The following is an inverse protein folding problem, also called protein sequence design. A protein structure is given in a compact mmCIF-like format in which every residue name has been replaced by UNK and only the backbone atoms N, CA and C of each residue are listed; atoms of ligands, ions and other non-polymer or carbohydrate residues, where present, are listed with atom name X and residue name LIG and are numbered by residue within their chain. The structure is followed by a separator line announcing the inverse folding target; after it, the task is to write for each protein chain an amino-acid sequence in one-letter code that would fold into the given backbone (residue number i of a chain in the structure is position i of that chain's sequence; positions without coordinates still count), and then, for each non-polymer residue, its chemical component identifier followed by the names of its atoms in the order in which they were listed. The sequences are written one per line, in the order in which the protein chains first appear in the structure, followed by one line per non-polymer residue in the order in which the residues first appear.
data_IF_615615382603
#
_entry.id   IF_615615382603
#
_cell.length_a   1.000
_cell.length_b   1.000
_cell.length_c   1.000
_cell.angle_alpha   90.00
_cell.angle_beta   90.00
_cell.angle_gamma   90.00
#
_symmetry.space_group_name_H-M   'P 1'
#
loop_
_entity.id
_entity.type
_entity.pdbx_description
1 polymer ?
#
# COMPACT_ATOMS: atom_id res chain seq x y z
N UNK A 1 -2.92 19.28 15.71
CA UNK A 1 -2.56 18.48 14.80
C UNK A 1 -2.11 17.38 14.90
N UNK A 2 -0.60 16.85 15.62
CA UNK A 2 -0.17 15.99 15.78
C UNK A 2 -1.23 15.16 16.18
N UNK A 3 -1.74 15.12 17.52
CA UNK A 3 -2.42 13.86 18.07
C UNK A 3 -3.59 13.67 16.71
N UNK A 4 -4.24 14.43 16.27
CA UNK A 4 -5.39 14.51 14.91
C UNK A 4 -4.35 13.58 13.61
N UNK A 5 -3.04 13.35 13.61
CA UNK A 5 -2.28 12.84 12.60
C UNK A 5 -1.95 11.69 12.76
N UNK A 6 -1.82 11.20 14.22
CA UNK A 6 -1.31 10.04 15.74
C UNK A 6 -2.65 9.27 15.25
N UNK A 7 -3.82 9.63 15.51
CA UNK A 7 -5.49 8.70 15.50
C UNK A 7 -5.40 8.34 14.08
N UNK A 8 -5.22 9.29 12.73
CA UNK A 8 -5.38 8.90 11.89
C UNK A 8 -4.38 7.68 11.20
N UNK A 9 -3.27 7.63 11.68
CA UNK A 9 -2.14 7.30 11.36
C UNK A 9 -2.46 5.18 12.10
N UNK A 10 -3.26 5.58 13.48
CA UNK A 10 -3.54 4.46 13.98
C UNK A 10 -4.38 4.01 12.94
N UNK A 11 -5.38 4.41 12.87
CA UNK A 11 -6.64 3.62 11.73
C UNK A 11 -6.16 3.27 10.46
N UNK A 12 -5.67 4.24 9.92
CA UNK A 12 -5.26 3.73 8.80
C UNK A 12 -4.52 2.44 9.05
N UNK A 13 -3.52 2.50 9.76
CA UNK A 13 -2.86 0.89 9.86
C UNK A 13 -3.63 -0.27 10.16
N UNK A 14 -4.60 0.17 11.16
CA UNK A 14 -5.71 -1.10 11.34
C UNK A 14 -6.58 -1.67 9.98
N UNK A 15 -7.19 -0.38 9.32
CA UNK A 15 -7.82 -0.67 8.20
C UNK A 15 -7.08 -1.58 7.27
N UNK A 16 -5.66 -0.96 6.88
CA UNK A 16 -4.68 -1.85 6.02
C UNK A 16 -4.33 -2.85 6.64
N UNK A 17 -3.93 -3.12 7.69
CA UNK A 17 -3.24 -4.82 8.40
C UNK A 17 -5.16 -5.65 8.67
N UNK A 18 -6.05 -5.07 8.55
CA UNK A 18 -7.13 -5.52 8.23
C UNK A 18 -7.98 -6.41 6.85
N UNK A 19 -7.91 -5.50 5.65
CA UNK A 19 -7.89 -5.16 4.82
C UNK A 19 -6.72 -5.80 3.96
N UNK A 20 -5.78 -6.30 4.93
CA UNK A 20 -4.82 -7.41 4.09
C UNK A 20 -4.63 -8.84 4.25
N UNK A 21 -5.13 -8.73 5.71
CA UNK A 21 -5.04 -10.27 6.85
C UNK A 21 -6.57 -11.28 6.63
N UNK A 22 -8.05 -9.79 6.82
CA UNK A 22 -9.01 -11.01 6.84
C UNK A 22 -9.05 -11.62 5.03
N UNK A 23 -9.04 -11.09 4.71
CA UNK A 23 -9.25 -11.24 2.86
C UNK A 23 -8.54 -12.83 3.18
N UNK A 24 -7.09 -12.89 3.84
CA UNK A 24 -6.58 -14.23 3.27
C UNK A 24 -6.97 -15.35 4.86
N UNK A 25 -7.68 -14.95 5.74
CA UNK A 25 -8.31 -15.86 6.85
C UNK A 25 -9.71 -16.34 6.16
N UNK A 26 -10.30 -15.55 5.75
CA UNK A 26 -11.15 -16.56 4.88
C UNK A 26 -11.42 -17.09 3.91
N UNK A 27 -10.28 -17.08 3.32
CA UNK A 27 -9.90 -17.81 1.60
C UNK A 27 -9.83 -19.40 2.13
N UNK A 28 -9.93 -19.91 2.81
CA UNK A 28 -10.30 -21.85 2.60
C UNK A 28 -11.88 -21.70 3.02
N UNK A 29 -12.27 -20.62 3.43
CA UNK A 29 -13.81 -20.62 3.83
C UNK A 29 -14.40 -20.47 2.45
N UNK A 30 -13.63 -20.23 1.37
CA UNK A 30 -13.97 -19.57 -0.08
C UNK A 30 -13.59 -20.38 -1.42
N UNK A 31 -12.37 -21.17 -0.90
CA UNK A 31 -12.09 -22.58 -2.12
C UNK A 31 -13.81 -22.70 -2.97
N UNK A 32 -14.62 -22.34 -2.70
CA UNK A 32 -16.25 -22.43 -3.34
C UNK A 32 -16.92 -21.36 -3.68
N UNK A 33 -15.85 -19.73 -3.21
CA UNK A 33 -16.40 -19.02 -4.21
C UNK A 33 -15.67 -19.04 -5.46
N UNK A 34 -17.29 -17.88 -6.38
CA UNK A 34 -17.11 -17.66 -7.35
C UNK A 34 -15.79 -16.76 -8.13
N UNK A 35 -15.45 -16.48 -9.23
CA UNK A 35 -14.84 -15.70 -9.96
C UNK A 35 -14.84 -14.33 -9.08
N UNK A 36 -15.98 -13.71 -8.95
CA UNK A 36 -16.51 -12.84 -8.48
C UNK A 36 -15.85 -12.00 -6.74
N UNK A 37 -15.58 -13.28 -5.79
CA UNK A 37 -15.52 -12.84 -4.90
C UNK A 37 -13.66 -13.00 -4.65
N UNK A 38 -13.20 -13.30 -5.19
CA UNK A 38 -11.88 -13.94 -5.99
C UNK A 38 -11.22 -11.98 -6.44
N UNK A 39 -11.74 -11.67 -6.66
CA UNK A 39 -11.79 -10.35 -7.42
C UNK A 39 -12.08 -9.14 -6.25
N UNK A 40 -12.99 -9.39 -5.66
CA UNK A 40 -13.27 -8.31 -4.40
C UNK A 40 -12.41 -8.50 -3.20
N UNK A 41 -11.93 -9.92 -2.93
CA UNK A 41 -10.61 -9.79 -2.16
C UNK A 41 -9.14 -9.11 -2.70
N UNK A 42 -9.23 -9.17 -3.70
CA UNK A 42 -8.07 -8.80 -4.79
C UNK A 42 -7.95 -7.00 -4.78
N UNK A 43 -9.38 -6.51 -4.80
CA UNK A 43 -9.57 -5.28 -4.64
C UNK A 43 -9.44 -4.79 -3.32
N UNK A 44 -10.15 -5.66 -1.99
CA UNK A 44 -9.68 -5.35 -0.23
C UNK A 44 -8.02 -5.44 -0.02
N UNK A 45 -7.24 -6.10 -1.10
CA UNK A 45 -6.33 -5.71 -0.29
C UNK A 45 -5.03 -4.42 -1.06
N UNK A 46 -5.74 -4.61 -2.09
CA UNK A 46 -5.21 -3.37 -2.84
C UNK A 46 -5.54 -2.25 -2.12
N UNK A 47 -6.89 -2.12 -1.59
CA UNK A 47 -7.18 -0.99 -0.53
C UNK A 47 -6.52 -1.17 0.68
N UNK A 48 -6.38 -2.37 1.21
CA UNK A 48 -5.55 -2.35 2.11
C UNK A 48 -3.89 -1.71 2.29
N UNK A 49 -3.32 -1.48 1.06
CA UNK A 49 -2.19 -1.23 0.72
C UNK A 49 -1.77 0.40 1.04
N UNK A 50 -3.41 0.82 -0.04
CA UNK A 50 -3.85 2.06 0.17
C UNK A 50 -3.67 2.66 1.75
N UNK A 51 -3.87 2.55 2.81
CA UNK A 51 -4.45 2.22 4.14
C UNK A 51 -3.15 2.50 4.29
N UNK A 52 -2.45 1.65 4.75
CA UNK A 52 -0.73 1.28 5.08
C UNK A 52 0.09 2.63 4.61
N UNK A 53 0.06 3.15 3.00
CA UNK A 53 0.43 4.04 2.57
C UNK A 53 0.23 5.20 3.16
N UNK A 54 -0.95 5.56 3.25
CA UNK A 54 -1.40 6.90 3.69
C UNK A 54 -1.10 6.84 5.67
N UNK A 55 -1.26 5.52 6.46
CA UNK A 55 -0.23 5.17 7.34
C UNK A 55 1.04 5.93 7.76
N UNK A 56 1.28 5.22 6.61
CA UNK A 56 3.32 5.89 6.55
C UNK A 56 3.21 7.38 6.28
N UNK A 57 2.24 7.80 5.15
CA UNK A 57 2.40 9.27 4.92
C UNK A 57 2.04 9.96 6.14
N UNK A 58 1.10 9.92 7.05
CA UNK A 58 0.40 10.22 8.27
C UNK A 58 2.07 10.48 9.29
N UNK A 59 2.65 9.20 9.32
CA UNK A 59 3.63 9.13 10.20
C UNK A 59 5.61 9.75 9.80
N UNK A 60 5.68 9.60 8.43
CA UNK A 60 6.22 10.59 8.34
C UNK A 60 6.04 12.07 8.40
N UNK A 61 5.15 12.26 8.15
CA UNK A 61 4.64 13.80 8.29
C UNK A 61 4.59 14.59 9.86
N UNK A 62 4.61 13.39 10.50
CA UNK A 62 4.44 13.67 11.97
C UNK A 62 6.19 13.62 12.75
N UNK A 63 7.24 13.28 12.11
CA UNK A 63 8.75 13.02 12.22
C UNK A 63 9.02 14.31 11.45
N UNK A 64 8.67 15.03 10.67
CA UNK A 64 9.29 16.22 9.97
C UNK A 64 8.61 17.68 10.20
N UNK A 65 9.40 19.05 10.43
CA UNK A 65 8.76 19.97 11.00
C UNK A 65 7.88 20.27 9.95
N UNK A 66 6.79 21.20 10.18
CA UNK A 66 6.14 21.94 9.31
C UNK A 66 6.88 22.70 7.99
N UNK A 67 7.58 23.03 8.03
CA UNK A 67 8.51 23.32 6.45
C UNK A 67 9.42 22.27 6.18
N UNK A 68 9.49 21.06 6.22
CA UNK A 68 9.95 19.91 6.10
C UNK A 68 9.81 19.55 4.48
N UNK A 69 10.48 19.04 3.57
CA UNK A 69 10.82 18.35 2.60
C UNK A 69 9.69 17.84 2.06
N UNK A 70 8.50 18.43 1.26
CA UNK A 70 7.13 17.54 1.04
C UNK A 70 7.46 16.39 0.03
N UNK A 71 8.84 16.64 -0.84
CA UNK A 71 9.08 15.61 -1.90
C UNK A 71 9.65 14.34 -1.04
N UNK A 72 10.25 14.24 0.04
CA UNK A 72 10.71 13.21 1.01
C UNK A 72 9.65 12.43 1.33
N UNK A 73 8.44 13.13 1.99
CA UNK A 73 6.87 12.66 2.47
C UNK A 73 6.19 11.78 1.56
N UNK A 74 6.12 12.68 0.12
CA UNK A 74 5.35 12.03 -1.32
C UNK A 74 6.23 11.05 -1.33
N UNK A 75 7.03 10.83 -1.90
CA UNK A 75 7.90 10.11 -2.43
C UNK A 75 8.13 8.54 -1.43
N UNK A 76 8.01 8.69 -0.42
CA UNK A 76 8.09 7.64 -0.01
C UNK A 76 6.95 7.27 0.51
N UNK A 77 5.82 7.90 0.68
CA UNK A 77 4.47 7.12 0.24
C UNK A 77 4.36 6.14 -0.37
N UNK A 78 4.64 7.18 -2.13
CA UNK A 78 4.47 6.88 -3.23
C UNK A 78 5.18 5.50 -3.57
N UNK A 79 6.39 5.00 -3.12
CA UNK A 79 7.09 3.83 -3.23
C UNK A 79 6.39 3.17 -2.11
N UNK A 80 6.14 2.99 -1.36
CA UNK A 80 4.92 2.18 -0.60
C UNK A 80 3.80 1.76 -1.18
N UNK A 81 3.10 2.75 -1.35
CA UNK A 81 1.69 2.11 -2.41
C UNK A 81 1.79 1.42 -3.49
N UNK A 82 2.77 1.57 -4.56
CA UNK A 82 3.36 1.13 -5.00
C UNK A 82 3.74 -0.16 -5.50
N UNK A 83 4.63 -0.23 -4.31
CA UNK A 83 5.22 -1.55 -3.84
C UNK A 83 3.84 -2.83 -3.42
N UNK A 84 2.99 -2.35 -2.73
CA UNK A 84 1.86 -2.66 -1.63
C UNK A 84 0.96 -3.04 -3.25
N UNK A 85 0.85 -2.76 -3.93
CA UNK A 85 0.09 -3.14 -5.23
C UNK A 85 1.17 -4.13 -6.38
N UNK A 86 2.28 -3.94 -6.68
CA UNK A 86 3.20 -4.33 -7.12
C UNK A 86 2.80 -6.11 -6.00
N UNK A 87 2.79 -6.13 -4.86
CA UNK A 87 2.58 -7.43 -4.60
C UNK A 87 1.34 -7.85 -4.57
N UNK A 88 -0.04 -7.02 -4.56
CA UNK A 88 -1.38 -7.63 -4.61
C UNK A 88 -1.02 -7.85 -6.12
N UNK A 89 -0.79 -7.56 -7.31
CA UNK A 89 -1.06 -7.56 -8.57
C UNK A 89 0.02 -8.94 -8.58
N UNK A 90 1.02 -9.28 -8.18
CA UNK A 90 2.12 -10.19 -8.67
C UNK A 90 1.01 -11.80 -7.61
N UNK A 91 0.44 -11.43 -6.82
CA UNK A 91 -0.04 -12.52 -6.29
C UNK A 91 -1.47 -12.79 -7.08
N UNK A 92 -1.83 -11.65 -7.48
CA UNK A 92 -3.48 -12.10 -8.17
C UNK A 92 -2.59 -12.64 -9.72
N UNK A 93 -1.68 -12.44 -10.21
CA UNK A 93 -1.00 -13.30 -11.40
C UNK A 93 -1.15 -14.54 -11.00
N UNK A 94 -0.69 -15.27 -10.30
CA UNK A 94 -0.61 -16.47 -9.81
C UNK A 94 -2.07 -17.02 -9.59
N UNK A 95 -2.90 -16.52 -9.64
CA UNK A 95 -4.60 -16.66 -9.29
C UNK A 95 -5.23 -16.50 -10.41
N UNK A 96 -4.25 -16.10 -11.76
CA UNK A 96 -4.92 -15.82 -12.89
C UNK A 96 -6.36 -14.69 -13.09
N UNK A 97 -6.12 -13.72 -11.70
CA UNK A 97 -6.76 -12.62 -11.61
C UNK A 97 -6.06 -11.09 -11.79
N UNK A 98 -5.05 -11.23 -12.62
CA UNK A 98 -4.48 -9.74 -13.04
C UNK A 98 -3.53 -10.15 -14.19
N UNK A 99 -3.35 -9.28 -14.80
CA UNK A 99 -1.78 -9.47 -16.13
C UNK A 99 -0.73 -8.90 -15.18
N UNK A 100 0.54 -9.89 -16.54
CA UNK A 100 1.71 -9.35 -15.54
C UNK A 100 2.20 -8.00 -16.28
N UNK A 101 1.94 -7.06 -16.98
CA UNK A 101 2.31 -6.00 -17.38
C UNK A 101 1.93 -5.01 -16.03
N UNK A 102 0.95 -5.46 -15.76
CA UNK A 102 0.40 -4.33 -14.41
C UNK A 102 1.22 -4.29 -13.40
N UNK A 103 1.73 -5.62 -12.83
CA UNK A 103 3.09 -5.96 -11.79
C UNK A 103 3.84 -5.16 -12.11
N UNK A 104 4.47 -5.04 -13.92
CA UNK A 104 5.50 -4.27 -13.92
C UNK A 104 5.94 -2.93 -14.14
N UNK A 105 4.64 -2.08 -14.33
CA UNK A 105 3.92 -0.84 -14.58
C UNK A 105 4.31 -0.49 -12.87
N UNK A 106 3.72 -0.97 -11.82
CA UNK A 106 3.69 -0.78 -10.53
C UNK A 106 5.02 -1.03 -9.74
N UNK A 107 5.68 -2.11 -10.50
CA UNK A 107 6.92 -2.25 -9.87
C UNK A 107 8.31 -1.09 -10.27
N UNK A 108 7.80 -0.84 -11.67
CA UNK A 108 8.67 0.30 -11.97
C UNK A 108 8.28 1.63 -11.49
N UNK A 109 7.47 1.69 -11.00
CA UNK A 109 6.56 3.50 -10.34
C UNK A 109 7.43 3.25 -9.07
N UNK A 110 7.67 1.48 -8.15
CA UNK A 110 7.86 1.83 -6.97
C UNK A 110 9.59 1.83 -6.95
N UNK A 111 10.06 1.19 -8.11
CA UNK A 111 11.72 1.62 -8.14
C UNK A 111 11.88 3.31 -8.23
N UNK A 112 11.12 3.71 -9.15
CA UNK A 112 11.39 5.36 -9.28
C UNK A 112 10.98 6.03 -7.97
N UNK A 113 10.14 5.99 -7.36
CA UNK A 113 9.83 7.11 -6.47
C UNK A 113 11.16 6.21 -5.34
N UNK A 114 11.19 5.08 -4.85
CA UNK A 114 12.26 4.88 -3.76
C UNK A 114 13.12 5.58 -4.59
N UNK A 115 13.93 5.55 -5.59
CA UNK A 115 15.16 5.99 -6.04
C UNK A 115 15.16 7.36 -5.58
N UNK A 116 13.89 8.19 -5.79
CA UNK A 116 13.40 9.43 -5.42
C UNK A 116 13.65 9.70 -4.09
N UNK A 117 13.06 8.60 -3.65
CA UNK A 117 13.13 9.14 -1.71
C UNK A 117 14.72 8.54 -1.32
N UNK A 118 15.31 7.75 -1.30
CA UNK A 118 16.62 7.43 -0.76
C UNK A 118 17.56 8.48 -1.41
N UNK A 119 17.56 9.59 -2.64
CA UNK A 119 17.93 10.00 -2.69
C UNK A 119 17.68 11.28 -1.92
N UNK A 120 16.33 11.96 -1.67
CA UNK A 120 16.36 12.90 -0.62
C UNK A 120 16.37 12.30 1.15
N UNK A 121 16.87 11.55 1.30
CA UNK A 121 17.19 11.10 2.89
C UNK A 121 18.73 11.18 2.75
N UNK A 122 19.51 11.77 1.75
CA UNK A 122 20.86 11.47 1.42
C UNK A 122 21.64 13.28 1.34
N UNK A 123 20.47 13.90 1.49
CA UNK A 123 20.61 15.53 1.23
C UNK A 123 20.22 16.48 2.36
#
# INVERSE_FOLDING_TARGET
MKILLLIHTIIELAIGVILLVVPQLLMPVLETAGDGEAIAFSLARGAGFAALSVALLSGLMMMRPINGDLRFVGAGTLAAFHLGLTITFLLNVFAGLSSLPIVVLHGVLTLIFLVIFLWNVRR
#
